data_IF_034630954535
#
_entry.id   IF_034630954535
#
_cell.length_a   1.000
_cell.length_b   1.000
_cell.length_c   1.000
_cell.angle_alpha   90.00
_cell.angle_beta   90.00
_cell.angle_gamma   90.00
#
_symmetry.space_group_name_H-M   'P 1'
#
loop_
_entity.id
_entity.type
_entity.pdbx_description
1 polymer ?
#
# COMPACT_ATOMS: atom_id res chain seq x y z
N UNK A 1 21.17 -13.14 3.01
CA UNK A 1 20.61 -11.93 3.27
C UNK A 1 20.91 -10.66 2.51
N UNK A 2 22.32 -10.47 1.58
CA UNK A 2 22.90 -9.55 0.93
C UNK A 2 21.93 -9.57 -0.30
N UNK A 3 22.01 -10.15 -1.13
CA UNK A 3 21.04 -10.36 -2.55
C UNK A 3 19.44 -10.16 -2.37
N UNK A 4 18.59 -10.88 -1.44
CA UNK A 4 17.34 -10.03 -0.99
C UNK A 4 17.40 -8.58 -1.16
N UNK A 5 18.47 -7.96 0.10
CA UNK A 5 18.66 -6.54 0.14
C UNK A 5 19.14 -5.41 -1.45
N UNK A 6 20.09 -6.40 -2.39
CA UNK A 6 20.08 -5.79 -3.67
C UNK A 6 18.59 -5.76 -4.53
N UNK A 7 18.10 -6.86 -4.04
CA UNK A 7 16.52 -7.13 -5.01
C UNK A 7 15.78 -6.45 -4.67
N UNK A 8 15.48 -5.88 -3.52
CA UNK A 8 14.88 -4.66 -2.76
C UNK A 8 14.84 -3.61 -3.40
N UNK A 9 16.63 -3.07 -3.20
CA UNK A 9 16.62 -1.82 -3.88
C UNK A 9 16.67 -1.36 -4.97
N UNK A 10 16.33 -2.66 -6.03
CA UNK A 10 16.52 -2.07 -7.29
C UNK A 10 14.81 -1.81 -7.76
N UNK A 11 14.38 -3.18 -7.17
CA UNK A 11 12.50 -3.18 -7.62
C UNK A 11 12.60 -1.95 -6.95
N UNK A 12 12.57 -0.77 -5.80
CA UNK A 12 12.42 0.27 -5.34
C UNK A 12 12.51 1.24 -6.00
N UNK A 13 13.79 1.51 -6.79
CA UNK A 13 14.48 2.43 -7.41
C UNK A 13 13.75 1.94 -9.25
N UNK A 14 13.39 0.91 -9.38
CA UNK A 14 12.45 0.78 -10.87
C UNK A 14 10.70 1.29 -10.32
N UNK A 15 10.53 1.03 -9.20
CA UNK A 15 9.28 1.70 -8.85
C UNK A 15 9.06 3.67 -9.01
N UNK A 16 9.83 3.90 -8.19
CA UNK A 16 9.79 5.08 -8.31
C UNK A 16 10.54 6.02 -9.34
N UNK A 17 11.33 5.15 -10.05
CA UNK A 17 11.51 6.03 -11.54
C UNK A 17 10.36 6.06 -12.72
N UNK A 18 9.65 5.03 -12.43
CA UNK A 18 8.39 5.33 -13.36
C UNK A 18 7.19 5.94 -13.14
N UNK A 19 6.75 7.01 -14.32
CA UNK A 19 5.45 8.18 -13.65
C UNK A 19 4.10 7.52 -13.50
N UNK A 20 4.02 6.72 -13.93
CA UNK A 20 2.82 5.94 -13.75
C UNK A 20 2.56 5.77 -11.89
N UNK A 21 3.91 5.59 -11.53
CA UNK A 21 3.71 5.41 -9.77
C UNK A 21 3.57 6.98 -9.39
N UNK A 22 3.78 8.03 -9.85
CA UNK A 22 3.50 9.26 -9.40
C UNK A 22 1.57 9.36 -9.70
N UNK A 23 1.50 9.23 -10.70
CA UNK A 23 -0.17 9.70 -10.96
C UNK A 23 -1.06 8.21 -9.67
N UNK A 24 -0.70 6.82 -9.50
CA UNK A 24 -1.19 6.41 -8.57
C UNK A 24 -1.11 6.61 -7.20
N UNK A 25 0.21 7.68 -6.83
CA UNK A 25 -0.27 8.03 -5.43
C UNK A 25 -0.73 9.39 -5.60
N UNK A 26 -0.62 10.28 -6.54
CA UNK A 26 -1.42 11.36 -6.35
C UNK A 26 -2.90 11.55 -6.53
N UNK A 27 -3.20 10.09 -7.31
CA UNK A 27 -4.94 9.81 -7.60
C UNK A 27 -5.02 9.16 -6.33
N UNK A 28 -4.45 8.61 -5.48
CA UNK A 28 -4.89 8.22 -3.68
C UNK A 28 -4.91 9.28 -3.19
N UNK A 29 -3.78 9.91 -2.89
CA UNK A 29 -3.98 11.15 -1.68
C UNK A 29 -5.57 11.60 -2.56
N UNK A 30 -5.59 12.60 -3.34
CA UNK A 30 -6.66 12.81 -4.25
C UNK A 30 -8.13 12.45 -3.43
N UNK A 31 -7.88 10.73 -3.70
CA UNK A 31 -9.65 10.04 -3.12
C UNK A 31 -9.31 10.07 -1.85
N UNK A 32 -8.75 9.64 -0.99
CA UNK A 32 -8.34 9.53 0.58
C UNK A 32 -8.71 10.96 1.02
N UNK A 33 -8.25 11.77 0.56
CA UNK A 33 -8.34 13.32 1.14
C UNK A 33 -9.89 13.72 0.31
N UNK A 34 -10.09 13.49 -0.30
CA UNK A 34 -11.85 14.19 -0.89
C UNK A 34 -12.65 13.35 0.57
N UNK A 35 -12.78 11.92 0.33
CA UNK A 35 -12.97 11.34 1.46
C UNK A 35 -13.37 11.54 2.51
N UNK A 36 -12.00 11.50 3.61
CA UNK A 36 -11.62 12.26 4.47
C UNK A 36 -12.61 13.71 4.43
N UNK A 37 -12.53 14.54 3.71
CA UNK A 37 -13.21 16.04 4.17
C UNK A 37 -14.57 15.59 3.72
N UNK A 38 -14.99 14.89 3.25
CA UNK A 38 -16.24 14.93 2.89
C UNK A 38 -17.17 14.17 4.19
N UNK A 39 -16.18 13.12 5.21
CA UNK A 39 -16.92 12.47 5.62
C UNK A 39 -17.09 13.72 7.03
N UNK A 40 -15.65 14.33 7.33
CA UNK A 40 -15.95 15.78 8.55
C UNK A 40 -17.06 16.64 7.95
N UNK A 41 -17.02 16.70 6.56
CA UNK A 41 -18.17 17.78 6.09
C UNK A 41 -19.28 16.93 6.79
N UNK A 42 -20.04 15.92 6.51
CA UNK A 42 -21.24 15.31 6.79
C UNK A 42 -21.11 15.20 8.17
N UNK A 43 -20.39 15.07 8.91
CA UNK A 43 -19.99 14.72 10.81
C UNK A 43 -20.24 16.29 11.40
N UNK A 44 -20.53 17.43 10.39
CA UNK A 44 -20.64 18.50 10.94
C UNK A 44 -19.29 19.10 11.44
N UNK A 45 -18.01 18.78 11.16
CA UNK A 45 -16.61 19.00 11.93
C UNK A 45 -17.76 18.13 13.54
N UNK A 46 -18.20 17.58 14.20
CA UNK A 46 -18.56 17.08 15.80
C UNK A 46 -18.08 15.35 15.60
N UNK A 47 -16.72 15.96 15.03
CA UNK A 47 -15.94 14.04 15.78
C UNK A 47 -15.14 14.37 16.88
N UNK A 48 -15.92 12.93 17.72
CA UNK A 48 -14.85 12.82 18.80
C UNK A 48 -13.13 12.45 18.86
N UNK A 49 -13.11 13.06 19.52
CA UNK A 49 -11.11 12.09 19.67
C UNK A 49 -11.41 10.37 19.25
N UNK A 50 -12.34 9.61 19.98
CA UNK A 50 -11.95 8.34 19.43
C UNK A 50 -12.43 8.25 17.89
N UNK A 51 -13.27 9.02 17.46
CA UNK A 51 -13.74 8.68 16.15
C UNK A 51 -13.01 9.34 14.90
N UNK A 52 -12.37 10.34 15.49
CA UNK A 52 -11.36 10.51 14.46
C UNK A 52 -10.08 9.61 13.65
N UNK A 53 -9.78 8.89 14.30
CA UNK A 53 -8.64 7.80 13.68
C UNK A 53 -9.36 6.79 12.71
N UNK A 54 -10.32 5.97 13.28
CA UNK A 54 -10.73 5.21 12.39
C UNK A 54 -11.52 6.13 11.38
N UNK A 55 -12.10 7.17 11.70
CA UNK A 55 -12.70 7.62 10.01
C UNK A 55 -11.73 8.57 9.08
N UNK A 56 -10.05 8.78 9.80
CA UNK A 56 -9.10 8.70 8.58
C UNK A 56 -8.61 7.97 8.34
N UNK A 57 -8.83 6.69 8.72
CA UNK A 57 -8.58 4.98 8.30
C UNK A 57 -8.88 4.77 6.76
N UNK A 58 -10.57 5.02 7.05
CA UNK A 58 -11.09 4.35 6.46
C UNK A 58 -11.61 4.47 5.17
N UNK A 59 -11.42 5.65 4.54
CA UNK A 59 -11.04 5.99 3.18
C UNK A 59 -10.04 5.05 2.46
N UNK A 60 -8.67 4.94 3.33
CA UNK A 60 -7.70 4.40 2.74
C UNK A 60 -7.75 2.91 2.31
N UNK A 61 -8.65 2.68 3.69
CA UNK A 61 -8.91 0.75 3.40
C UNK A 61 -9.53 0.31 2.27
N UNK A 62 -10.66 1.26 2.12
CA UNK A 62 -11.04 1.29 0.71
C UNK A 62 -10.75 1.19 -0.55
N UNK A 63 -9.51 1.85 -0.70
CA UNK A 63 -8.34 1.95 -1.96
C UNK A 63 -7.26 1.15 -1.50
N UNK A 64 -6.77 0.03 -1.04
CA UNK A 64 -6.15 -0.73 -0.63
C UNK A 64 -6.70 -1.71 -1.60
N UNK A 65 -7.91 -2.29 -1.59
CA UNK A 65 -8.19 -3.12 -2.68
C UNK A 65 -7.63 -2.76 -3.66
N UNK A 66 -7.99 -1.80 -4.55
CA UNK A 66 -7.63 -1.32 -6.09
C UNK A 66 -5.76 -1.07 -6.56
N UNK A 67 -5.44 -0.18 -5.52
CA UNK A 67 -4.33 -0.06 -5.59
C UNK A 67 -3.02 -1.08 -5.33
N UNK A 68 -3.03 -1.88 -4.65
CA UNK A 68 -2.28 -2.77 -4.08
C UNK A 68 -1.73 -3.89 -5.14
N UNK A 69 -3.36 -4.54 -5.42
CA UNK A 69 -3.41 -5.30 -7.18
C UNK A 69 -2.45 -4.76 -8.23
N UNK A 70 -3.29 -3.31 -8.28
CA UNK A 70 -2.52 -2.85 -9.71
C UNK A 70 -0.88 -2.44 -9.31
N UNK A 71 -0.24 -2.57 -8.32
CA UNK A 71 0.91 -2.18 -7.84
C UNK A 71 1.71 -3.45 -7.82
N UNK A 72 0.86 -4.66 -6.83
CA UNK A 72 1.66 -5.81 -6.93
C UNK A 72 1.37 -6.63 -8.87
N UNK A 73 0.50 -6.88 -9.48
CA UNK A 73 0.94 -6.91 -10.82
C UNK A 73 1.95 -6.41 -11.49
N UNK A 74 1.85 -5.02 -11.42
CA UNK A 74 3.00 -4.04 -12.24
C UNK A 74 4.39 -4.96 -11.82
N UNK A 75 4.72 -4.99 -10.90
CA UNK A 75 6.18 -5.42 -9.97
C UNK A 75 6.21 -6.94 -10.15
N UNK A 76 5.05 -7.95 -10.57
CA UNK A 76 5.77 -9.23 -11.10
C UNK A 76 5.72 -9.28 -12.43
N UNK A 77 4.84 -8.65 -13.41
CA UNK A 77 5.06 -8.61 -14.62
C UNK A 77 5.19 -7.50 -15.59
N UNK A 78 5.65 -6.53 -15.22
CA UNK A 78 6.37 -5.30 -15.99
C UNK A 78 7.78 -5.74 -15.86
N UNK A 79 8.67 -7.07 -14.69
CA UNK A 79 9.85 -7.29 -15.24
C UNK A 79 9.64 -9.01 -15.91
N UNK A 80 8.89 -9.10 -16.77
CA UNK A 80 8.90 -10.32 -17.21
C UNK A 80 9.20 -10.62 -18.80
N UNK A 81 9.84 -9.37 -19.07
CA UNK A 81 10.93 -9.25 -19.75
C UNK A 81 11.98 -10.73 -20.13
N UNK A 82 11.84 -11.52 -21.09
CA UNK A 82 12.60 -12.97 -21.14
C UNK A 82 14.00 -12.93 -20.99
N UNK A 83 14.43 -11.93 -20.61
CA UNK A 83 15.71 -11.30 -21.11
C UNK A 83 15.99 -10.49 -19.81
N UNK A 84 15.08 -10.27 -18.48
CA UNK A 84 15.63 -10.20 -16.98
C UNK A 84 15.41 -11.49 -16.43
N UNK A 85 14.60 -12.34 -16.81
CA UNK A 85 14.47 -13.70 -16.28
C UNK A 85 15.51 -14.60 -16.56
N UNK A 86 15.86 -14.60 -17.63
CA UNK A 86 17.17 -15.59 -18.06
C UNK A 86 18.29 -15.09 -17.28
N UNK A 87 18.91 -13.29 -16.68
CA UNK A 87 19.59 -13.32 -16.28
C UNK A 87 19.63 -13.31 -14.71
N UNK A 88 18.81 -13.33 -14.59
CA UNK A 88 18.42 -13.81 -13.07
C UNK A 88 18.37 -15.45 -12.45
N UNK A 89 18.10 -16.04 -13.82
CA UNK A 89 18.58 -17.60 -13.43
C UNK A 89 20.15 -17.86 -13.80
N UNK A 90 20.27 -16.80 -14.36
CA UNK A 90 22.32 -16.70 -14.64
C UNK A 90 22.49 -16.76 -13.44
N UNK A 91 22.11 -15.87 -12.45
CA UNK A 91 23.05 -15.63 -11.31
C UNK A 91 22.85 -16.13 -10.34
N UNK A 92 22.39 -17.86 -10.09
CA UNK A 92 21.73 -18.52 -8.70
C UNK A 92 21.12 -17.83 -8.02
N UNK A 93 20.09 -17.27 -7.88
CA UNK A 93 19.17 -16.86 -7.17
C UNK A 93 18.44 -17.40 -6.91
N UNK A 94 18.33 -17.88 -5.44
CA UNK A 94 16.90 -18.66 -5.46
C UNK A 94 15.60 -18.18 -4.86
N UNK A 95 14.69 -18.29 -5.86
CA UNK A 95 12.92 -17.95 -5.86
C UNK A 95 12.78 -17.15 -4.77
N UNK A 96 12.67 -18.14 -3.75
CA UNK A 96 12.46 -17.46 -2.14
C UNK A 96 13.02 -15.86 -2.21
N UNK A 97 14.38 -15.66 -2.77
CA UNK A 97 15.23 -14.79 -2.99
C UNK A 97 14.49 -13.72 -3.72
N UNK A 98 13.65 -14.20 -4.47
CA UNK A 98 13.08 -13.21 -5.59
C UNK A 98 11.83 -12.80 -4.85
N UNK A 99 10.98 -13.80 -4.57
CA UNK A 99 9.63 -13.37 -4.06
C UNK A 99 9.93 -12.42 -2.91
N UNK A 100 10.45 -12.81 -1.90
CA UNK A 100 10.80 -11.84 -0.22
C UNK A 100 10.99 -10.29 -0.85
N UNK A 101 12.14 -10.07 -1.73
CA UNK A 101 12.58 -8.79 -2.46
C UNK A 101 11.53 -8.14 -2.73
N UNK A 102 10.32 -8.75 -3.65
CA UNK A 102 9.52 -8.30 -4.25
C UNK A 102 8.62 -8.00 -3.25
N UNK A 103 7.77 -8.70 -2.10
CA UNK A 103 6.90 -8.72 -0.62
C UNK A 103 7.54 -7.53 -0.32
N UNK A 104 9.42 -7.04 0.16
CA UNK A 104 9.51 -6.34 0.52
C UNK A 104 9.41 -5.08 0.23
N UNK A 105 9.64 -4.89 -1.21
CA UNK A 105 9.14 -3.58 -2.18
C UNK A 105 8.13 -3.32 -1.69
N UNK A 106 7.22 -4.22 -2.28
CA UNK A 106 5.36 -3.98 -1.93
C UNK A 106 5.19 -3.31 -0.73
N UNK A 107 5.36 -4.05 0.47
CA UNK A 107 5.44 -3.61 1.20
C UNK A 107 5.55 -2.31 2.36
N UNK A 108 7.10 -1.47 1.93
CA UNK A 108 7.96 -1.09 2.40
C UNK A 108 6.75 0.83 1.64
N UNK A 109 6.51 0.53 0.02
CA UNK A 109 6.50 1.81 -0.58
C UNK A 109 4.88 1.51 -0.15
N UNK A 110 3.82 0.93 0.64
CA UNK A 110 2.30 0.96 0.56
C UNK A 110 2.17 1.50 1.87
N UNK A 111 3.44 0.61 3.53
CA UNK A 111 3.42 1.25 4.58
C UNK A 111 4.04 2.75 4.27
N UNK A 112 4.74 3.24 3.94
CA UNK A 112 5.50 4.64 3.65
C UNK A 112 4.19 5.71 3.14
N UNK A 113 3.25 4.92 2.18
CA UNK A 113 2.05 5.64 1.72
C UNK A 113 0.96 5.81 2.97
N UNK A 114 1.01 4.55 3.54
CA UNK A 114 0.16 5.07 5.09
C UNK A 114 0.82 5.99 6.09
N UNK A 115 1.98 6.12 6.24
CA UNK A 115 1.92 6.87 7.17
C UNK A 115 2.38 8.23 6.67
N UNK A 116 2.42 8.26 5.48
CA UNK A 116 2.55 9.88 4.84
C UNK A 116 1.20 10.46 5.23
N UNK A 117 -0.09 9.77 4.91
CA UNK A 117 -1.35 9.58 4.49
C UNK A 117 -1.95 10.20 6.38
N UNK A 118 -1.59 9.39 7.65
CA UNK A 118 -1.62 9.85 8.83
C UNK A 118 -1.01 10.92 9.30
N UNK A 119 0.02 11.27 8.34
CA UNK A 119 1.38 12.36 8.96
C UNK A 119 0.55 13.56 8.47
N UNK A 120 -0.52 13.70 7.16
CA UNK A 120 -1.26 14.90 6.61
C UNK A 120 -2.43 14.84 7.40
N UNK A 121 -3.19 13.53 7.51
CA UNK A 121 -4.30 13.83 8.33
C UNK A 121 -4.16 14.61 10.08
N UNK A 122 -3.22 14.11 10.71
CA UNK A 122 -2.59 14.77 12.38
C UNK A 122 -2.40 16.12 11.57
N UNK A 123 -1.54 16.21 10.46
CA UNK A 123 -1.49 17.90 10.58
C UNK A 123 -2.51 18.64 10.15
N UNK A 124 -3.83 18.17 9.88
CA UNK A 124 -5.22 18.39 9.48
C UNK A 124 -6.05 18.97 10.49
N UNK A 125 -5.62 17.71 11.62
CA UNK A 125 -5.86 17.99 13.11
C UNK A 125 -5.61 19.10 13.72
N UNK A 126 -4.51 19.18 13.77
CA UNK A 126 -3.50 20.08 14.04
C UNK A 126 -4.13 21.52 14.12
N UNK A 127 -4.23 21.88 12.74
CA UNK A 127 -4.22 23.33 11.94
C UNK A 127 -6.11 23.46 12.49
N UNK A 128 -7.13 22.72 12.28
CA UNK A 128 -8.54 22.99 11.95
C UNK A 128 -9.50 22.68 13.15
N UNK A 129 -8.47 21.75 13.78
CA UNK A 129 -9.31 20.81 15.18
C UNK A 129 -8.81 20.61 16.63
N UNK A 130 -7.82 21.90 16.35
CA UNK A 130 -6.92 22.22 17.72
C UNK A 130 -8.13 21.92 19.13
N UNK A 131 -8.41 22.10 19.34
CA UNK A 131 -9.45 21.26 20.38
C UNK A 131 -9.75 20.01 21.16
N UNK A 132 -9.39 19.19 19.99
CA UNK A 132 -9.39 17.66 20.01
C UNK A 132 -8.74 17.69 20.09
N UNK A 133 -8.62 17.06 21.52
CA UNK A 133 -7.42 15.84 22.29
C UNK A 133 -7.43 14.25 21.61
N UNK A 134 -6.88 13.77 20.99
CA UNK A 134 -6.39 12.51 20.17
C UNK A 134 -5.41 11.29 21.60
N UNK A 135 -6.25 10.86 22.15
CA UNK A 135 -5.57 9.65 22.92
C UNK A 135 -4.10 9.22 22.44
N UNK A 136 -2.97 9.06 22.87
CA UNK A 136 -1.68 8.25 22.12
C UNK A 136 -2.07 6.79 22.01
N UNK A 137 -2.95 6.28 23.02
CA UNK A 137 -3.18 4.78 22.46
C UNK A 137 -3.96 4.45 21.20
N UNK A 138 -4.89 5.67 20.57
CA UNK A 138 -5.71 5.51 19.70
C UNK A 138 -4.98 5.59 18.36
N UNK A 139 -3.41 6.11 18.71
CA UNK A 139 -2.66 6.72 17.14
C UNK A 139 -1.30 4.93 17.14
N UNK A 140 -1.34 5.25 18.38
CA UNK A 140 -0.73 3.34 18.40
C UNK A 140 -1.18 2.23 17.89
N UNK A 141 -2.14 2.20 18.59
CA UNK A 141 -3.12 0.89 17.93
C UNK A 141 -3.59 1.24 16.53
N UNK A 142 -3.80 2.62 16.16
CA UNK A 142 -3.67 2.36 14.90
C UNK A 142 -2.99 2.13 13.85
N UNK A 143 -1.38 2.59 14.61
CA UNK A 143 -0.28 2.56 13.30
C UNK A 143 -0.12 1.13 13.64
N UNK A 144 0.06 0.28 14.35
CA UNK A 144 -0.10 -1.43 15.09
C UNK A 144 -1.20 -2.26 14.33
N UNK A 145 -2.21 -1.64 13.92
CA UNK A 145 -3.35 -2.15 13.27
C UNK A 145 -3.11 -2.41 11.28
N UNK A 146 -2.38 -0.88 11.01
CA UNK A 146 -2.48 -0.82 9.86
C UNK A 146 -1.21 -1.81 9.42
N UNK A 147 -0.19 -1.75 10.14
CA UNK A 147 1.18 -2.61 9.91
C UNK A 147 0.60 -4.12 9.46
N UNK A 148 -0.03 -4.54 10.42
CA UNK A 148 -0.73 -5.86 10.15
C UNK A 148 -1.34 -5.92 9.37
N UNK A 149 -2.26 -5.13 8.96
CA UNK A 149 -3.53 -4.97 7.91
C UNK A 149 -2.48 -5.40 6.45
N UNK A 150 -1.41 -4.33 5.86
CA UNK A 150 -0.68 -4.05 4.82
C UNK A 150 -0.04 -5.36 5.18
N UNK A 151 0.90 -5.83 5.93
CA UNK A 151 1.60 -7.21 6.07
C UNK A 151 0.48 -7.91 5.31
N UNK A 152 -0.76 -8.62 5.77
CA UNK A 152 -1.63 -9.48 5.23
C UNK A 152 -2.29 -8.92 3.97
N UNK A 153 -2.67 -8.21 3.96
CA UNK A 153 -2.89 -7.67 2.05
C UNK A 153 -1.91 -7.93 1.17
N UNK A 154 -0.42 -7.46 1.51
CA UNK A 154 0.55 -7.58 0.44
C UNK A 154 0.86 -8.66 0.48
N UNK A 155 0.74 -9.93 1.63
CA UNK A 155 1.04 -11.36 1.36
C UNK A 155 0.42 -11.93 0.51
N UNK A 156 -1.13 -11.17 0.37
CA UNK A 156 -2.05 -12.34 -0.37
C UNK A 156 -1.78 -11.50 -1.78
N UNK A 157 -1.83 -10.62 -2.26
CA UNK A 157 -1.65 -9.88 -3.34
C UNK A 157 -0.30 -10.73 -4.04
N UNK A 158 0.75 -11.09 -3.31
CA UNK A 158 2.31 -11.14 -3.30
C UNK A 158 2.09 -12.86 -3.87
N UNK A 159 1.29 -13.22 -3.07
CA UNK A 159 0.78 -14.67 -3.35
C UNK A 159 0.13 -14.95 -4.79
N UNK A 160 -0.76 -14.21 -4.49
CA UNK A 160 -1.98 -14.37 -5.75
C UNK A 160 -0.87 -14.01 -7.34
N UNK A 161 -0.05 -13.12 -7.01
CA UNK A 161 0.79 -12.83 -8.31
C UNK A 161 2.06 -13.97 -8.61
N UNK A 162 1.89 -14.76 -7.49
CA UNK A 162 2.97 -15.88 -7.51
C UNK A 162 2.36 -17.35 -8.58
N UNK A 163 1.06 -17.25 -8.61
CA UNK A 163 0.36 -18.29 -9.18
C UNK A 163 -0.05 -17.85 -10.75
N UNK A 164 -0.74 -16.71 -10.20
CA UNK A 164 -1.14 -16.37 -11.79
C UNK A 164 0.06 -15.73 -12.91
N UNK A 165 0.28 -16.70 -14.05
CA UNK A 165 0.97 -16.72 -15.09
C UNK A 165 0.67 -15.58 -15.85
N UNK A 166 -0.89 -14.91 -16.25
CA UNK A 166 -1.26 -13.72 -17.07
C UNK A 166 -1.31 -12.98 -16.29
N UNK A 167 -0.99 -11.19 -16.65
CA UNK A 167 -1.45 -9.91 -15.64
C UNK A 167 -2.88 -10.29 -15.63
N UNK A 168 -3.83 -10.37 -16.79
CA UNK A 168 -5.01 -9.70 -16.42
C UNK A 168 -5.52 -10.93 -15.25
N UNK A 169 -5.36 -11.85 -14.68
CA UNK A 169 -5.89 -12.68 -14.21
C UNK A 169 -5.22 -12.79 -12.96
N UNK A 170 -4.47 -12.34 -13.15
CA UNK A 170 -3.46 -11.74 -11.73
C UNK A 170 -4.17 -10.47 -10.80
N UNK A 171 -4.64 -9.59 -11.57
CA UNK A 171 -5.15 -8.49 -11.42
C UNK A 171 -6.86 -8.84 -10.87
N UNK A 172 -7.93 -9.47 -11.73
CA UNK A 172 -8.75 -9.47 -11.82
C UNK A 172 -9.14 -10.28 -10.26
N UNK A 173 -7.77 -12.03 -10.13
CA UNK A 173 -8.17 -12.20 -8.65
C UNK A 173 -7.73 -11.70 -7.62
N UNK A 174 -7.00 -10.99 -7.86
CA UNK A 174 -6.53 -10.26 -6.57
C UNK A 174 -7.14 -8.78 -6.16
N UNK A 175 -7.81 -8.35 -7.23
CA UNK A 175 -8.98 -7.33 -6.60
C UNK A 175 -10.05 -8.32 -6.13
N UNK A 176 -10.58 -9.08 -6.70
CA UNK A 176 -11.76 -10.46 -6.31
C UNK A 176 -11.52 -10.51 -4.99
N UNK A 177 -10.11 -11.27 -4.41
CA UNK A 177 -9.67 -11.60 -2.99
C UNK A 177 -9.66 -10.39 -2.06
N UNK A 178 -9.43 -9.15 -2.43
CA UNK A 178 -9.22 -7.92 -1.71
C UNK A 178 -11.10 -7.32 -1.21
N UNK A 179 -11.31 -7.50 -2.56
CA UNK A 179 -13.30 -7.45 -2.45
C UNK A 179 -14.25 -7.68 -1.72
N UNK A 180 -13.82 -9.23 -1.41
CA UNK A 180 -15.30 -10.06 -1.02
C UNK A 180 -14.85 -9.79 0.21
N UNK A 181 -14.12 -9.04 0.73
CA UNK A 181 -14.12 -8.80 2.75
C UNK A 181 -14.86 -7.10 2.78
N UNK A 182 -15.04 -6.42 2.10
CA UNK A 182 -15.74 -5.41 2.18
C UNK A 182 -17.41 -5.29 1.74
#
# INVERSE_FOLDING_TARGET
>A
MKACWILFLQEWHFLIRKPYTYFIIAFFFLLSGYKFISGLWITQMHVTSLAYMPMSIQPFLYLTVWILPLWGVYLWHGFNSTSTLERLFATNINACTLICGKFLCLYSIYTLLWIVYIGITLLFKYIFLSSLEIPGIAISGSLLFICFNNFLWVAIVTFINTLCHKSSTALLTSIGACGSHY
#
